data_IF_978158831974
#
_entry.id   IF_978158831974
#
_cell.length_a   1.000
_cell.length_b   1.000
_cell.length_c   1.000
_cell.angle_alpha   90.00
_cell.angle_beta   90.00
_cell.angle_gamma   90.00
#
_symmetry.space_group_name_H-M   'P 1'
#
loop_
_entity.id
_entity.type
_entity.pdbx_description
1 polymer ?
#
# COMPACT_ATOMS: atom_id res chain seq x y z
N UNK A 1 1.20 -16.40 2.96
CA UNK A 1 1.85 -15.18 3.86
C UNK A 1 1.07 -13.95 3.73
N UNK A 2 0.41 -13.48 2.62
CA UNK A 2 -0.15 -12.37 2.77
C UNK A 2 -1.63 -12.60 3.21
N UNK A 3 -2.73 -13.59 3.54
CA UNK A 3 -3.22 -14.33 4.02
C UNK A 3 -3.46 -14.33 5.37
N UNK A 4 -2.13 -14.56 6.47
CA UNK A 4 -1.83 -14.38 7.42
C UNK A 4 -2.14 -12.70 7.83
N UNK A 5 -1.25 -12.22 7.23
CA UNK A 5 -1.20 -10.74 7.23
C UNK A 5 -2.41 -10.22 7.19
N UNK A 6 -3.81 -10.61 7.23
CA UNK A 6 -4.72 -10.23 6.95
C UNK A 6 -5.38 -9.93 8.26
N UNK A 7 -4.86 -11.13 9.62
CA UNK A 7 -5.86 -11.54 10.32
C UNK A 7 -4.79 -11.35 11.82
N UNK A 8 -3.37 -11.51 11.33
CA UNK A 8 -2.82 -10.97 12.34
C UNK A 8 -1.41 -10.14 11.74
N UNK A 9 -2.05 -8.81 12.57
CA UNK A 9 -0.79 -7.79 11.94
C UNK A 9 0.60 -7.57 13.02
N UNK A 10 1.92 -8.41 12.95
CA UNK A 10 2.73 -8.23 13.66
C UNK A 10 2.60 -6.42 14.08
N UNK A 11 2.66 -6.04 15.74
CA UNK A 11 2.46 -4.99 15.92
C UNK A 11 4.12 -3.75 15.54
N UNK A 12 4.03 -3.46 14.74
CA UNK A 12 5.08 -2.59 14.00
C UNK A 12 4.83 -1.33 14.84
N UNK A 13 5.68 -0.84 15.72
CA UNK A 13 6.08 0.25 16.44
C UNK A 13 6.07 1.33 14.76
N UNK A 14 5.42 2.47 15.35
CA UNK A 14 5.34 3.58 14.16
C UNK A 14 6.55 3.76 13.47
N UNK A 15 8.00 3.43 14.39
CA UNK A 15 9.15 3.74 13.60
C UNK A 15 9.49 2.50 12.62
N UNK A 16 9.04 1.28 13.41
CA UNK A 16 9.45 0.24 12.88
C UNK A 16 8.73 -0.37 10.82
N UNK A 17 8.04 0.57 10.53
CA UNK A 17 7.85 0.76 9.26
C UNK A 17 8.89 1.33 8.44
N UNK A 18 10.06 2.31 9.17
CA UNK A 18 10.58 3.18 8.64
C UNK A 18 11.84 2.50 8.51
N UNK A 19 12.36 1.66 9.40
CA UNK A 19 13.70 0.88 9.89
C UNK A 19 13.54 -0.51 9.10
N UNK A 20 12.64 -0.76 8.64
CA UNK A 20 12.43 -2.08 7.86
C UNK A 20 12.91 -3.44 8.78
N UNK A 21 13.08 -3.15 10.13
CA UNK A 21 13.11 -4.30 11.11
C UNK A 21 12.18 -5.23 11.44
N UNK A 22 13.07 -6.43 10.95
CA UNK A 22 12.59 -7.71 10.65
C UNK A 22 12.06 -7.89 11.98
N UNK A 23 11.42 -9.08 12.08
CA UNK A 23 10.83 -9.75 13.49
C UNK A 23 12.01 -10.75 13.63
N UNK A 24 12.60 -11.01 14.90
CA UNK A 24 13.69 -11.87 15.11
C UNK A 24 12.73 -13.17 15.87
N UNK A 25 13.36 -14.04 15.13
CA UNK A 25 12.94 -15.74 15.55
C UNK A 25 13.82 -16.47 15.72
N UNK A 26 13.94 -16.91 17.30
CA UNK A 26 14.79 -17.68 17.81
C UNK A 26 15.34 -18.94 16.97
N UNK A 27 16.47 -19.45 16.68
CA UNK A 27 16.86 -20.68 16.15
C UNK A 27 15.92 -21.38 16.38
N UNK A 28 15.49 -21.88 17.91
CA UNK A 28 14.64 -22.87 18.66
C UNK A 28 13.50 -23.06 17.35
N UNK A 29 12.98 -21.92 17.50
CA UNK A 29 11.75 -21.51 16.87
C UNK A 29 11.79 -21.48 15.38
N UNK A 30 12.68 -21.49 14.61
CA UNK A 30 13.01 -21.59 13.49
C UNK A 30 13.30 -22.96 13.10
N UNK A 31 14.13 -23.82 13.92
CA UNK A 31 14.22 -25.28 13.82
C UNK A 31 12.77 -25.98 13.44
N UNK A 32 12.30 -25.33 14.47
CA UNK A 32 10.86 -26.39 14.96
C UNK A 32 9.78 -25.95 13.84
N UNK A 33 9.79 -24.84 13.62
CA UNK A 33 8.72 -24.45 12.39
C UNK A 33 9.22 -25.44 11.25
N UNK A 34 10.06 -25.45 10.69
CA UNK A 34 10.86 -25.85 9.74
C UNK A 34 10.56 -27.61 9.70
N UNK A 35 10.59 -28.34 11.09
CA UNK A 35 10.42 -29.65 11.35
C UNK A 35 8.46 -29.88 11.64
N UNK A 36 8.00 -29.00 11.81
CA UNK A 36 6.92 -29.55 12.72
C UNK A 36 5.50 -28.78 11.95
N UNK A 37 5.36 -27.45 10.79
CA UNK A 37 4.89 -27.49 9.84
C UNK A 37 4.41 -27.78 8.98
N UNK A 38 3.46 -28.50 8.57
CA UNK A 38 2.70 -29.31 7.50
C UNK A 38 1.91 -27.96 6.74
N UNK A 39 2.95 -27.67 5.89
CA UNK A 39 2.70 -26.48 4.30
C UNK A 39 1.41 -26.78 4.00
N UNK A 40 1.12 -27.73 3.40
CA UNK A 40 0.50 -28.67 2.37
C UNK A 40 -0.96 -28.55 3.31
N UNK A 41 -0.76 -28.88 4.62
CA UNK A 41 -2.12 -29.05 5.57
C UNK A 41 -2.72 -27.57 5.46
N UNK A 42 -1.42 -26.53 5.97
CA UNK A 42 -2.13 -25.19 6.04
C UNK A 42 -2.77 -24.83 5.04
N UNK A 43 -2.02 -25.23 3.82
CA UNK A 43 -2.43 -24.05 2.47
C UNK A 43 -3.90 -24.98 2.12
N UNK A 44 -4.00 -26.27 1.88
CA UNK A 44 -5.25 -26.48 1.88
C UNK A 44 -6.41 -25.97 2.77
N UNK A 45 -6.59 -25.73 3.82
CA UNK A 45 -7.39 -25.15 5.14
C UNK A 45 -7.50 -23.83 4.61
N UNK A 46 -6.30 -23.22 4.36
CA UNK A 46 -6.37 -21.61 3.94
C UNK A 46 -7.77 -21.13 2.93
N UNK A 47 -6.83 -22.19 1.96
CA UNK A 47 -7.36 -22.40 0.08
C UNK A 47 -9.18 -22.65 0.76
N UNK A 48 -9.65 -23.49 1.28
CA UNK A 48 -10.97 -24.06 1.76
C UNK A 48 -11.47 -22.70 2.44
N UNK A 49 -11.16 -22.41 3.33
CA UNK A 49 -11.26 -21.15 4.28
C UNK A 49 -11.89 -19.87 3.32
N UNK A 50 -10.71 -19.23 2.49
CA UNK A 50 -10.98 -18.30 1.21
C UNK A 50 -12.05 -18.52 0.74
N UNK A 51 -12.04 -20.10 -0.21
CA UNK A 51 -13.61 -20.18 -0.85
C UNK A 51 -14.28 -20.44 -0.28
N UNK A 52 -15.09 -20.54 0.76
CA UNK A 52 -15.88 -20.69 1.68
C UNK A 52 -16.12 -19.20 2.50
N UNK A 53 -15.32 -18.38 2.97
CA UNK A 53 -15.69 -17.03 2.76
C UNK A 53 -16.12 -16.24 1.83
N UNK A 54 -15.58 -16.35 1.01
CA UNK A 54 -16.22 -15.62 -0.75
C UNK A 54 -17.30 -16.77 -0.82
N UNK A 55 -18.00 -17.60 -0.72
CA UNK A 55 -19.31 -17.84 -1.19
C UNK A 55 -20.07 -17.13 -0.25
N UNK A 56 -19.93 -17.61 0.94
CA UNK A 56 -20.85 -16.64 2.28
C UNK A 56 -20.86 -15.22 2.02
N UNK A 57 -19.77 -14.50 1.67
CA UNK A 57 -19.94 -12.83 1.22
C UNK A 57 -21.06 -12.54 0.04
N UNK A 58 -20.99 -13.51 -0.96
CA UNK A 58 -21.97 -13.92 -2.28
C UNK A 58 -22.96 -13.75 -1.96
N UNK A 59 -23.25 -14.98 -1.26
CA UNK A 59 -24.75 -15.15 -0.57
C UNK A 59 -25.17 -14.05 0.26
N UNK A 60 -24.41 -13.65 1.24
CA UNK A 60 -25.08 -11.90 2.20
C UNK A 60 -25.23 -11.15 1.23
N UNK A 61 -24.56 -10.77 0.15
CA UNK A 61 -24.91 -9.33 -0.88
C UNK A 61 -26.41 -10.48 -1.33
N UNK A 62 -26.46 -10.87 -1.67
CA UNK A 62 -27.68 -11.51 -2.44
C UNK A 62 -28.47 -11.17 -1.58
N UNK A 63 -28.60 -11.96 -0.80
CA UNK A 63 -29.60 -11.76 0.25
C UNK A 63 -29.55 -10.58 0.54
N UNK A 64 -29.07 -9.63 0.99
CA UNK A 64 -29.38 -7.98 1.54
C UNK A 64 -29.83 -7.65 0.55
N UNK A 65 -29.50 -7.33 -0.83
CA UNK A 65 -30.19 -6.92 -2.03
C UNK A 65 -31.42 -7.32 -2.05
N UNK A 66 -31.71 -8.88 -1.80
CA UNK A 66 -33.48 -9.13 -1.90
C UNK A 66 -34.20 -8.64 -0.40
N UNK A 67 -33.68 -8.54 0.32
CA UNK A 67 -34.25 -7.91 1.70
C UNK A 67 -34.87 -6.34 1.39
N UNK A 68 -33.75 -5.46 0.70
CA UNK A 68 -33.42 -4.33 0.69
C UNK A 68 -35.13 -3.96 -0.77
N UNK A 69 -34.75 -5.13 -1.96
CA UNK A 69 -35.96 -4.79 -2.59
C UNK A 69 -37.49 -5.34 -2.13
N UNK A 70 -37.36 -6.11 -1.22
CA UNK A 70 -38.53 -6.70 -0.12
C UNK A 70 -39.10 -5.89 0.79
N UNK A 71 -38.61 -5.36 1.20
CA UNK A 71 -38.26 -4.38 2.43
C UNK A 71 -39.89 -3.54 2.45
N UNK A 72 -40.00 -2.49 1.49
CA UNK A 72 -41.50 -1.50 1.07
C UNK A 72 -42.57 -2.44 0.53
N UNK A 73 -42.34 -3.53 0.30
CA UNK A 73 -43.62 -4.58 0.02
C UNK A 73 -44.21 -5.61 1.65
N UNK A 74 -43.17 -5.24 2.53
CA UNK A 74 -43.60 -5.70 4.04
C UNK A 74 -45.17 -5.73 4.29
N UNK A 75 -46.15 -4.36 4.11
CA UNK A 75 -47.27 -4.23 4.21
C UNK A 75 -48.43 -5.06 3.00
N UNK A 76 -47.98 -6.05 2.53
CA UNK A 76 -48.95 -7.12 1.62
C UNK A 76 -49.11 -7.90 2.23
N UNK A 77 -50.14 -8.06 2.30
CA UNK A 77 -50.78 -9.30 2.64
C UNK A 77 -51.78 -10.73 2.30
N UNK A 78 -51.01 -10.33 0.87
CA UNK A 78 -51.51 -11.54 -0.09
C UNK A 78 -49.93 -12.20 -0.42
N UNK A 79 -49.66 -13.81 0.27
CA UNK A 79 -48.69 -14.34 -0.31
C UNK A 79 -48.32 -14.18 -2.18
N UNK A 80 -47.11 -14.32 -1.84
CA UNK A 80 -46.22 -13.33 -3.40
C UNK A 80 -46.78 -14.71 -4.22
N UNK A 81 -46.67 -15.83 -4.24
CA UNK A 81 -46.73 -17.18 -4.85
C UNK A 81 -48.35 -16.59 -5.46
N UNK A 82 -48.93 -15.99 -4.46
CA UNK A 82 -50.46 -16.02 -5.25
C UNK A 82 -50.89 -14.85 -6.09
N UNK A 83 -49.66 -14.26 -6.86
CA UNK A 83 -49.36 -12.72 -7.28
C UNK A 83 -49.36 -13.42 -8.59
N UNK A 84 -50.04 -13.35 -9.49
CA UNK A 84 -50.23 -14.74 -10.97
C UNK A 84 -51.29 -14.46 -11.67
N UNK A 85 -51.31 -14.70 -13.35
CA UNK A 85 -51.99 -14.84 -13.91
C UNK A 85 -53.33 -15.72 -13.39
N UNK A 86 -54.15 -15.13 -13.78
CA UNK A 86 -55.06 -16.89 -13.79
C UNK A 86 -55.95 -16.56 -14.88
N UNK A 87 -57.27 -17.63 -15.04
CA UNK A 87 -57.74 -17.40 -16.18
C UNK A 87 -58.80 -16.55 -16.31
N UNK A 88 -58.98 -15.70 -15.38
CA UNK A 88 -60.12 -14.35 -15.24
C UNK A 88 -59.67 -13.08 -15.23
N UNK A 89 -57.98 -13.16 -14.60
CA UNK A 89 -57.42 -12.22 -14.03
C UNK A 89 -55.80 -12.33 -14.42
N UNK A 90 -55.61 -11.05 -14.38
CA UNK A 90 -53.86 -10.99 -13.89
C UNK A 90 -53.84 -10.34 -12.80
N UNK A 91 -52.62 -11.09 -12.03
CA UNK A 91 -52.48 -10.00 -10.62
C UNK A 91 -51.10 -9.55 -10.41
N UNK A 92 -50.34 -8.63 -10.12
CA UNK A 92 -49.22 -8.12 -10.56
C UNK A 92 -48.64 -7.37 -9.38
N UNK A 93 -47.19 -6.91 -9.44
CA UNK A 93 -46.75 -6.05 -8.49
C UNK A 93 -46.56 -5.22 -9.18
N UNK A 94 -46.65 -3.72 -8.85
CA UNK A 94 -46.35 -2.47 -10.03
C UNK A 94 -45.29 -1.56 -9.41
N UNK A 95 -44.47 -0.33 -9.66
CA UNK A 95 -44.21 0.80 -9.19
C UNK A 95 -44.73 1.49 -10.16
N UNK A 96 -45.00 2.79 -9.61
CA UNK A 96 -46.11 3.58 -10.56
C UNK A 96 -45.99 4.97 -9.83
N UNK A 97 -45.37 5.96 -10.96
CA UNK A 97 -45.16 7.68 -9.88
C UNK A 97 -46.60 7.50 -9.33
N UNK A 98 -46.41 8.56 -8.17
CA UNK A 98 -47.37 9.12 -7.49
C UNK A 98 -48.42 9.95 -7.55
N UNK A 99 -48.30 10.57 -8.95
CA UNK A 99 -49.37 11.06 -9.53
C UNK A 99 -50.14 10.41 -10.36
N UNK A 100 -49.62 9.22 -10.73
CA UNK A 100 -50.29 8.16 -11.71
C UNK A 100 -51.53 7.53 -10.65
N UNK A 101 -51.86 7.36 -9.30
CA UNK A 101 -52.53 6.92 -8.38
C UNK A 101 -53.86 7.60 -8.44
N UNK A 102 -54.36 8.96 -8.85
CA UNK A 102 -55.61 9.76 -9.51
C UNK A 102 -55.79 10.29 -10.69
N UNK A 103 -55.45 9.03 -11.12
CA UNK A 103 -55.58 8.84 -12.84
C UNK A 103 -57.33 8.27 -13.09
N UNK A 104 -57.61 8.32 -13.88
CA UNK A 104 -58.84 7.75 -14.42
C UNK A 104 -59.05 6.56 -14.98
N UNK A 105 -57.95 6.37 -15.40
CA UNK A 105 -57.00 4.85 -15.98
C UNK A 105 -57.36 3.65 -14.79
N UNK A 106 -57.26 3.87 -13.86
CA UNK A 106 -57.19 3.33 -12.06
C UNK A 106 -58.68 2.89 -12.29
N UNK A 107 -59.21 3.77 -12.41
CA UNK A 107 -61.01 4.30 -11.81
C UNK A 107 -62.07 3.16 -12.98
N UNK A 108 -61.30 2.69 -14.05
CA UNK A 108 -61.63 2.13 -14.96
C UNK A 108 -62.55 0.61 -14.63
N UNK A 109 -63.50 0.33 -15.47
CA UNK A 109 -64.17 -0.72 -15.50
C UNK A 109 -63.38 -2.19 -14.97
N UNK A 110 -63.00 -2.92 -14.07
CA UNK A 110 -62.41 -4.22 -14.69
C UNK A 110 -60.85 -3.90 -14.12
N UNK A 111 -60.89 -2.85 -13.57
CA UNK A 111 -59.32 -2.78 -12.64
C UNK A 111 -59.60 -2.22 -11.10
N UNK A 112 -59.29 -3.05 -10.66
CA UNK A 112 -58.58 -2.74 -8.85
C UNK A 112 -57.11 -2.88 -8.82
N UNK A 113 -57.27 -1.87 -7.90
CA UNK A 113 -55.63 -1.77 -7.16
C UNK A 113 -55.85 -1.51 -5.65
N UNK A 114 -54.75 -2.00 -4.83
CA UNK A 114 -54.44 -1.59 -3.69
C UNK A 114 -52.56 -0.91 -3.70
N UNK A 115 -53.30 0.51 -2.94
CA UNK A 115 -51.50 0.81 -2.42
C UNK A 115 -51.21 0.10 -1.76
N UNK A 116 -49.58 -0.04 -2.03
CA UNK A 116 -48.87 -0.98 -1.05
C UNK A 116 -47.61 0.02 -0.16
N UNK A 117 -47.23 1.11 -0.69
CA UNK A 117 -46.14 1.76 -0.25
C UNK A 117 -45.89 3.14 -0.75
N UNK A 118 -45.61 4.69 -1.11
CA UNK A 118 -45.37 5.47 -1.53
C UNK A 118 -43.86 5.97 -0.53
N UNK A 119 -43.21 6.56 -1.68
CA UNK A 119 -42.26 6.91 -1.28
C UNK A 119 -41.63 8.15 -2.56
N UNK A 120 -40.78 8.99 -2.11
CA UNK A 120 -39.95 9.71 -3.10
C UNK A 120 -40.88 9.84 -4.72
N UNK A 121 -42.24 10.28 -4.75
CA UNK A 121 -42.83 10.40 -5.83
C UNK A 121 -42.91 9.28 -6.83
N UNK A 122 -42.55 8.06 -6.23
CA UNK A 122 -43.32 6.32 -6.72
C UNK A 122 -44.04 6.09 -5.41
N UNK A 123 -44.88 5.14 -6.17
CA UNK A 123 -45.91 4.13 -4.99
C UNK A 123 -45.74 2.89 -5.71
N UNK A 124 -45.28 1.99 -4.78
CA UNK A 124 -45.57 0.52 -4.92
C UNK A 124 -47.44 -0.21 -4.74
N UNK A 125 -47.92 -0.49 -5.87
CA UNK A 125 -49.16 -0.78 -5.95
C UNK A 125 -49.53 -2.56 -6.27
N UNK A 126 -50.06 -3.24 -5.48
CA UNK A 126 -51.07 -4.44 -5.86
C UNK A 126 -51.94 -4.10 -6.99
N UNK A 127 -52.02 -4.81 -8.13
CA UNK A 127 -52.91 -4.79 -9.45
C UNK A 127 -53.47 -5.82 -9.44
N UNK A 128 -54.92 -6.10 -9.78
CA UNK A 128 -55.44 -6.48 -10.54
C UNK A 128 -56.32 -6.79 -11.75
N UNK A 129 -55.83 -6.75 -12.88
CA UNK A 129 -56.71 -6.23 -14.27
C UNK A 129 -58.11 -7.63 -14.97
N UNK A 130 -58.62 -7.43 -15.01
CA UNK A 130 -59.97 -8.22 -15.69
C UNK A 130 -60.24 -7.67 -17.03
N UNK A 131 -59.73 -8.71 -17.98
CA UNK A 131 -59.59 -8.47 -19.24
C UNK A 131 -60.74 -9.48 -19.94
N UNK A 132 -61.54 -9.25 -21.09
CA UNK A 132 -62.45 -10.16 -21.72
C UNK A 132 -61.82 -11.18 -22.61
N UNK A 133 -61.67 -10.55 -23.81
CA UNK A 133 -61.35 -11.65 -24.41
C UNK A 133 -59.96 -11.62 -24.89
N UNK A 134 -58.95 -10.46 -24.06
CA UNK A 134 -57.49 -10.46 -24.50
C UNK A 134 -56.75 -11.14 -23.77
N UNK A 135 -55.37 -11.48 -23.72
CA UNK A 135 -54.19 -11.55 -22.82
C UNK A 135 -54.45 -10.85 -21.73
N UNK A 136 -54.68 -11.63 -20.40
CA UNK A 136 -54.91 -11.05 -19.30
C UNK A 136 -53.41 -10.00 -18.97
N UNK A 137 -52.20 -10.38 -19.45
CA UNK A 137 -50.91 -10.28 -19.01
C UNK A 137 -50.77 -8.76 -20.24
N UNK A 138 -50.76 -8.44 -21.08
CA UNK A 138 -51.35 -7.78 -21.98
C UNK A 138 -51.29 -6.69 -21.98
N UNK A 139 -53.44 -6.62 -21.01
CA UNK A 139 -53.89 -5.74 -20.71
C UNK A 139 -53.43 -4.97 -19.75
N UNK A 140 -52.58 -5.94 -18.48
CA UNK A 140 -52.12 -5.00 -17.21
C UNK A 140 -50.66 -4.78 -17.72
N UNK A 141 -49.78 -4.89 -18.36
CA UNK A 141 -48.65 -4.18 -19.33
C UNK A 141 -49.27 -2.61 -19.69
N UNK A 142 -49.97 -3.11 -21.15
CA UNK A 142 -50.57 -2.18 -21.79
C UNK A 142 -51.42 -0.79 -20.69
N UNK A 143 -51.69 -0.91 -19.67
CA UNK A 143 -52.25 -0.09 -18.51
C UNK A 143 -51.29 0.61 -18.07
N UNK A 144 -50.42 -0.54 -17.40
CA UNK A 144 -49.39 -0.33 -16.76
C UNK A 144 -48.14 0.97 -17.89
N UNK A 145 -47.88 0.83 -18.60
CA UNK A 145 -47.73 1.56 -19.51
C UNK A 145 -47.95 2.73 -19.99
N UNK A 146 -49.41 3.18 -20.32
CA UNK A 146 -50.35 4.34 -20.08
C UNK A 146 -50.02 4.84 -18.72
N UNK A 147 -49.47 4.10 -17.46
CA UNK A 147 -49.40 4.91 -16.02
C UNK A 147 -48.07 5.03 -16.00
N UNK A 148 -47.01 5.01 -17.19
CA UNK A 148 -45.50 5.14 -16.41
C UNK A 148 -44.76 3.91 -15.65
N UNK A 149 -45.52 3.36 -14.90
CA UNK A 149 -45.27 2.41 -14.29
C UNK A 149 -44.49 1.04 -14.74
N UNK A 150 -43.45 0.14 -14.20
CA UNK A 150 -42.83 -0.94 -14.40
C UNK A 150 -43.53 -2.09 -13.44
N UNK A 151 -43.87 -3.44 -13.49
CA UNK A 151 -44.23 -4.64 -13.45
C UNK A 151 -42.87 -5.17 -12.67
N UNK A 152 -43.18 -5.45 -11.68
CA UNK A 152 -42.29 -6.11 -10.47
C UNK A 152 -42.75 -8.13 -10.41
N UNK A 153 -41.78 -8.56 -10.63
CA UNK A 153 -41.74 -9.85 -10.74
C UNK A 153 -40.89 -10.41 -9.07
N UNK A 154 -41.51 -10.00 -8.09
CA UNK A 154 -40.58 -10.41 -6.78
C UNK A 154 -40.62 -11.94 -6.46
N UNK A 155 -41.39 -12.56 -6.98
CA UNK A 155 -41.65 -13.94 -7.03
C UNK A 155 -40.42 -14.32 -7.22
N UNK A 156 -40.27 -14.15 -8.47
CA UNK A 156 -39.15 -14.84 -9.26
C UNK A 156 -37.63 -14.91 -8.60
N UNK A 157 -37.49 -13.37 -7.57
CA UNK A 157 -36.34 -13.36 -7.85
C UNK A 157 -35.78 -13.70 -5.59
N UNK A 158 -37.12 -14.11 -5.76
CA UNK A 158 -37.26 -15.04 -4.25
C UNK A 158 -38.05 -16.70 -4.05
N UNK A 159 -38.02 -17.31 -5.32
CA UNK A 159 -38.24 -18.36 -5.38
C UNK A 159 -38.02 -19.44 -4.03
N UNK A 160 -36.69 -19.93 -3.88
CA UNK A 160 -36.83 -20.49 -2.83
C UNK A 160 -37.31 -19.89 -1.09
N UNK A 161 -37.65 -18.74 -1.13
CA UNK A 161 -38.55 -18.57 0.00
C UNK A 161 -40.17 -18.54 0.09
N UNK A 162 -40.41 -18.63 -1.33
CA UNK A 162 -42.22 -18.79 -1.62
C UNK A 162 -43.02 -19.21 -1.01
N UNK A 163 -42.52 -20.17 -0.17
CA UNK A 163 -43.19 -21.39 0.90
C UNK A 163 -44.07 -20.67 2.23
N UNK A 164 -43.21 -19.52 2.56
CA UNK A 164 -43.04 -18.57 3.82
C UNK A 164 -44.56 -17.82 3.39
N UNK A 165 -44.84 -17.62 2.04
CA UNK A 165 -46.17 -16.68 1.81
C UNK A 165 -46.26 -15.54 2.18
N UNK A 166 -46.69 -15.18 3.22
CA UNK A 166 -46.62 -13.43 3.13
C UNK A 166 -44.93 -12.86 3.24
N UNK A 167 -44.89 -11.51 2.49
CA UNK A 167 -43.56 -11.23 2.14
C UNK A 167 -42.88 -11.05 3.54
N UNK A 168 -43.68 -10.14 4.56
CA UNK A 168 -43.48 -10.04 6.09
C UNK A 168 -42.63 -11.22 6.73
N UNK A 169 -43.23 -12.42 6.00
CA UNK A 169 -42.47 -13.79 6.62
C UNK A 169 -41.41 -14.21 5.95
N UNK A 170 -41.25 -13.82 4.46
CA UNK A 170 -40.43 -14.00 3.69
C UNK A 170 -39.31 -13.39 4.46
N UNK A 171 -39.25 -12.08 4.61
CA UNK A 171 -37.98 -11.32 5.01
C UNK A 171 -37.50 -11.61 6.38
N UNK A 172 -38.53 -12.51 7.24
CA UNK A 172 -37.94 -12.86 8.63
C UNK A 172 -37.37 -14.01 7.72
N UNK A 173 -37.67 -15.31 7.40
CA UNK A 173 -36.69 -16.15 6.55
C UNK A 173 -35.45 -15.64 6.30
N UNK A 174 -34.97 -14.62 5.10
CA UNK A 174 -33.72 -14.04 4.75
C UNK A 174 -33.56 -13.94 5.78
N UNK A 175 -33.77 -12.55 6.71
CA UNK A 175 -32.54 -12.29 8.09
C UNK A 175 -32.16 -13.53 9.02
N UNK A 176 -32.94 -14.39 9.17
CA UNK A 176 -32.78 -15.56 9.81
C UNK A 176 -31.91 -16.06 8.98
N UNK A 177 -31.44 -16.28 7.75
CA UNK A 177 -30.39 -16.80 7.19
C UNK A 177 -29.23 -16.13 7.07
N UNK A 178 -29.13 -14.65 6.85
CA UNK A 178 -28.39 -13.65 7.07
C UNK A 178 -27.63 -13.70 8.33
N UNK A 179 -28.66 -13.97 9.55
CA UNK A 179 -27.83 -14.28 10.70
C UNK A 179 -26.68 -15.77 11.06
N UNK A 180 -27.45 -16.64 10.46
CA UNK A 180 -26.86 -17.95 10.22
C UNK A 180 -25.76 -17.78 9.67
N UNK A 181 -25.60 -17.14 8.63
CA UNK A 181 -24.36 -16.70 7.77
C UNK A 181 -23.39 -16.01 8.38
N UNK A 182 -23.36 -14.87 8.88
CA UNK A 182 -22.68 -14.15 9.75
C UNK A 182 -22.16 -14.95 10.48
N UNK A 183 -22.70 -15.79 11.22
CA UNK A 183 -22.47 -16.52 12.48
C UNK A 183 -21.24 -17.39 12.19
N UNK A 184 -21.57 -18.34 10.70
CA UNK A 184 -20.72 -18.62 10.16
C UNK A 184 -19.36 -18.36 9.63
N UNK A 185 -19.62 -17.10 9.21
CA UNK A 185 -18.35 -15.97 8.68
C UNK A 185 -17.56 -15.83 9.89
N UNK A 186 -18.06 -15.62 10.84
CA UNK A 186 -17.64 -15.04 12.47
C UNK A 186 -16.58 -16.23 12.80
N UNK A 187 -17.17 -17.23 12.51
CA UNK A 187 -16.51 -18.47 13.10
C UNK A 187 -15.18 -19.22 12.42
N UNK A 188 -15.65 -18.37 11.31
CA UNK A 188 -14.26 -19.11 10.04
C UNK A 188 -12.89 -18.13 10.45
N UNK A 189 -13.45 -16.85 10.67
CA UNK A 189 -12.59 -15.85 11.00
C UNK A 189 -12.12 -16.16 12.25
N UNK A 190 -12.43 -16.25 12.91
CA UNK A 190 -12.16 -16.57 14.17
C UNK A 190 -10.81 -18.01 14.53
N UNK A 191 -11.40 -18.95 13.50
CA UNK A 191 -10.24 -19.62 13.37
C UNK A 191 -8.74 -19.47 12.60
N UNK A 192 -9.46 -18.35 11.56
CA UNK A 192 -7.94 -17.73 10.93
C UNK A 192 -7.51 -16.70 11.52
N UNK A 193 -8.03 -16.69 12.77
CA UNK A 193 -7.64 -15.45 13.43
C UNK A 193 -6.08 -16.53 14.68
N UNK A 194 -6.89 -17.22 14.83
CA UNK A 194 -6.06 -18.53 15.76
C UNK A 194 -4.77 -18.83 14.87
N UNK A 195 -5.04 -19.79 13.53
CA UNK A 195 -4.05 -19.73 12.66
C UNK A 195 -3.23 -18.86 12.20
N UNK A 196 -3.17 -17.57 12.70
CA UNK A 196 -2.44 -16.71 12.02
C UNK A 196 -1.92 -15.95 13.45
N UNK A 197 -2.07 -16.53 14.46
CA UNK A 197 -0.86 -16.74 15.72
C UNK A 197 0.61 -17.30 14.97
N UNK A 198 0.70 -17.64 13.94
CA UNK A 198 1.49 -18.83 13.81
C UNK A 198 2.09 -17.75 12.61
N UNK A 199 1.85 -16.79 12.53
CA UNK A 199 2.42 -15.63 11.42
C UNK A 199 3.96 -15.60 11.50
N UNK A 200 5.17 -15.96 12.76
CA UNK A 200 6.25 -16.01 12.90
C UNK A 200 6.90 -16.58 12.11
N UNK A 201 6.31 -17.85 12.49
CA UNK A 201 6.86 -19.54 11.73
C UNK A 201 6.80 -19.78 10.44
N UNK A 202 5.14 -19.16 9.77
CA UNK A 202 5.26 -18.64 8.54
C UNK A 202 6.15 -17.81 7.64
N UNK A 203 6.31 -16.90 8.19
CA UNK A 203 7.72 -16.03 7.57
C UNK A 203 9.41 -16.62 7.77
N UNK A 204 9.49 -17.23 8.62
CA UNK A 204 10.35 -17.97 9.14
C UNK A 204 10.75 -18.99 7.86
N UNK A 205 9.49 -20.00 7.50
CA UNK A 205 9.66 -21.07 6.98
C UNK A 205 9.49 -20.47 5.40
N UNK A 206 9.10 -19.30 4.65
CA UNK A 206 9.30 -18.33 3.85
C UNK A 206 10.64 -18.18 3.37
N UNK A 207 11.23 -17.47 4.33
CA UNK A 207 12.60 -17.04 4.26
C UNK A 207 13.27 -18.28 4.27
N UNK A 208 13.05 -19.62 4.77
CA UNK A 208 14.09 -20.69 4.58
C UNK A 208 13.87 -21.44 3.22
N UNK A 209 12.59 -21.15 2.70
CA UNK A 209 12.27 -21.44 1.20
C UNK A 209 12.65 -20.98 0.07
N UNK A 210 12.89 -19.81 0.23
CA UNK A 210 13.26 -18.44 -0.43
C UNK A 210 14.80 -19.19 -0.42
N UNK A 211 15.70 -19.37 0.66
CA UNK A 211 16.87 -19.53 0.58
C UNK A 211 17.49 -20.34 -0.54
N UNK A 212 16.39 -21.93 0.33
CA UNK A 212 16.46 -22.98 -0.27
C UNK A 212 16.32 -23.16 -2.33
N UNK A 213 15.02 -22.27 -2.51
CA UNK A 213 15.37 -21.60 -3.89
C UNK A 213 16.26 -21.40 -4.83
N UNK A 214 16.98 -20.12 -3.98
CA UNK A 214 17.99 -19.47 -4.48
C UNK A 214 19.07 -20.38 -4.64
N UNK A 215 19.46 -21.37 -3.42
CA UNK A 215 20.30 -22.38 -3.81
C UNK A 215 20.09 -23.24 -5.05
N UNK A 216 19.06 -23.64 -5.23
CA UNK A 216 18.51 -24.49 -6.47
C UNK A 216 18.72 -24.18 -7.87
N UNK A 217 18.81 -22.72 -7.72
CA UNK A 217 18.53 -21.61 -8.81
C UNK A 217 20.24 -21.76 -8.87
N UNK A 218 21.10 -21.46 -8.09
CA UNK A 218 22.55 -21.14 -8.21
C UNK A 218 23.37 -22.22 -8.65
N UNK A 219 22.72 -23.55 -7.82
CA UNK A 219 23.23 -24.42 -8.39
C UNK A 219 22.74 -25.04 -10.25
N UNK A 220 22.15 -24.62 -10.51
CA UNK A 220 21.35 -25.05 -11.80
C UNK A 220 22.35 -23.98 -13.14
N UNK A 221 22.77 -23.11 -12.18
CA UNK A 221 23.22 -21.90 -12.86
C UNK A 221 24.92 -22.22 -12.94
N UNK A 222 25.30 -22.40 -12.09
CA UNK A 222 26.59 -23.18 -11.93
C UNK A 222 27.20 -23.92 -13.32
N UNK A 223 28.25 -23.43 -13.84
CA UNK A 223 28.74 -24.62 -14.76
C UNK A 223 29.10 -25.98 -14.07
N UNK A 224 28.43 -26.83 -14.73
CA UNK A 224 28.85 -28.20 -14.27
C UNK A 224 29.27 -29.18 -14.93
N UNK A 225 30.44 -29.87 -14.82
CA UNK A 225 31.16 -31.01 -15.40
C UNK A 225 30.67 -32.44 -14.21
N UNK A 226 30.92 -33.51 -14.59
CA UNK A 226 30.60 -35.04 -14.21
C UNK A 226 31.09 -34.57 -12.92
N UNK A 227 32.53 -34.03 -12.63
CA UNK A 227 33.15 -34.05 -11.09
C UNK A 227 33.33 -32.85 -10.60
N UNK A 228 32.93 -31.66 -11.01
CA UNK A 228 33.16 -30.26 -10.66
C UNK A 228 31.84 -29.31 -10.84
N UNK A 229 31.80 -28.85 -10.00
CA UNK A 229 30.70 -27.67 -10.49
C UNK A 229 31.58 -25.80 -9.88
N UNK A 230 31.26 -25.25 -10.97
CA UNK A 230 31.77 -23.92 -10.85
C UNK A 230 30.89 -22.95 -10.78
N UNK A 231 31.27 -22.04 -9.46
CA UNK A 231 30.36 -20.91 -8.85
C UNK A 231 30.71 -19.83 -9.22
N UNK A 232 30.33 -18.87 -9.88
CA UNK A 232 30.70 -17.48 -10.07
C UNK A 232 30.54 -16.50 -8.87
N UNK A 233 31.30 -15.27 -8.67
CA UNK A 233 31.04 -14.14 -7.73
C UNK A 233 31.82 -12.78 -7.84
N UNK A 234 31.00 -12.07 -6.75
CA UNK A 234 32.46 -10.81 -6.80
C UNK A 234 32.83 -10.89 -5.18
N UNK A 235 33.72 -10.68 -5.16
CA UNK A 235 34.51 -10.35 -3.70
C UNK A 235 35.04 -9.12 -3.70
N UNK A 236 35.14 -8.23 -2.33
CA UNK A 236 35.79 -6.96 -2.31
C UNK A 236 37.41 -7.36 -2.55
N UNK A 237 37.97 -6.44 -3.19
CA UNK A 237 39.42 -6.89 -3.57
C UNK A 237 40.43 -6.92 -1.80
N UNK A 238 39.55 -5.80 -1.01
CA UNK A 238 40.13 -5.84 0.41
C UNK A 238 39.67 -7.59 1.16
N UNK A 239 38.43 -8.27 1.11
CA UNK A 239 38.40 -8.61 1.68
C UNK A 239 38.73 -10.55 1.29
N UNK A 240 39.72 -10.44 -0.25
CA UNK A 240 39.75 -11.47 -0.67
C UNK A 240 40.57 -12.18 0.36
N UNK A 241 41.88 -12.03 1.03
CA UNK A 241 42.29 -12.47 1.56
C UNK A 241 41.34 -13.69 2.99
N UNK A 242 40.97 -12.71 3.26
CA UNK A 242 39.37 -13.21 4.89
C UNK A 242 38.80 -14.46 3.80
N UNK A 243 38.38 -14.26 2.70
CA UNK A 243 37.60 -14.91 2.25
C UNK A 243 38.23 -16.32 1.69
N UNK A 244 39.71 -16.18 1.34
CA UNK A 244 40.47 -17.65 0.80
C UNK A 244 40.99 -18.09 2.27
N UNK A 245 40.87 -17.29 3.59
CA UNK A 245 41.41 -18.07 4.97
C UNK A 245 39.50 -19.13 5.29
N UNK A 246 38.64 -18.42 5.36
CA UNK A 246 37.24 -18.92 5.36
C UNK A 246 37.28 -20.33 4.44
N UNK A 247 37.84 -20.37 3.20
CA UNK A 247 37.56 -21.40 2.26
C UNK A 247 38.98 -22.45 2.74
N UNK A 248 39.22 -21.77 3.03
CA UNK A 248 40.50 -22.99 3.46
C UNK A 248 40.30 -23.83 4.27
N UNK A 249 38.80 -24.06 4.99
CA UNK A 249 38.46 -25.13 5.69
C UNK A 249 38.41 -26.20 4.73
N UNK A 250 37.88 -25.95 3.57
CA UNK A 250 37.38 -27.11 2.73
C UNK A 250 38.89 -27.17 1.56
N UNK A 251 39.08 -28.72 1.91
CA UNK A 251 39.82 -28.95 1.12
C UNK A 251 39.76 -29.40 -0.45
N UNK A 252 38.22 -29.10 -0.76
CA UNK A 252 38.28 -29.45 -2.57
C UNK A 252 37.52 -28.58 -2.91
N UNK A 253 37.88 -27.15 -2.51
CA UNK A 253 37.90 -25.76 -3.59
C UNK A 253 38.89 -25.50 -3.77
N UNK A 254 39.01 -24.88 -5.41
CA UNK A 254 40.22 -24.10 -5.83
C UNK A 254 39.42 -22.85 -6.10
N UNK A 255 40.05 -21.74 -5.90
CA UNK A 255 39.82 -20.15 -5.94
C UNK A 255 40.61 -19.83 -7.53
N UNK A 256 39.54 -19.32 -8.22
CA UNK A 256 40.01 -18.64 -9.58
C UNK A 256 39.89 -17.09 -9.27
N UNK A 257 40.68 -16.38 -9.23
CA UNK A 257 40.59 -15.23 -9.16
C UNK A 257 40.78 -14.82 -10.72
N UNK A 258 40.18 -13.67 -11.42
CA UNK A 258 39.96 -12.84 -12.23
C UNK A 258 38.85 -11.48 -12.70
N UNK A 259 39.53 -10.40 -12.82
CA UNK A 259 39.19 -9.33 -12.85
C UNK A 259 37.84 -9.22 -14.07
N UNK A 260 36.90 -8.56 -13.45
CA UNK A 260 35.87 -8.17 -13.98
C UNK A 260 35.76 -7.68 -15.78
N UNK A 261 35.17 -8.39 -16.44
CA UNK A 261 35.34 -8.42 -18.00
C UNK A 261 34.63 -6.73 -17.66
N UNK A 262 34.83 -6.07 -19.85
CA UNK A 262 34.30 -4.85 -19.62
C UNK A 262 32.68 -4.90 -20.20
N UNK A 263 31.84 -5.97 -20.20
CA UNK A 263 30.54 -6.37 -20.21
C UNK A 263 30.02 -6.68 -18.73
N UNK A 264 31.12 -7.21 -18.23
CA UNK A 264 30.28 -7.71 -16.51
C UNK A 264 29.13 -6.37 -15.71
N UNK A 265 28.20 -7.02 -15.31
CA UNK A 265 27.48 -6.44 -14.74
C UNK A 265 28.12 -6.57 -12.77
N UNK A 266 28.35 -5.47 -12.72
CA UNK A 266 29.61 -5.83 -11.44
C UNK A 266 28.94 -5.00 -10.57
N UNK A 267 28.66 -5.79 -9.32
CA UNK A 267 27.90 -5.03 -7.62
C UNK A 267 28.91 -4.06 -7.36
N UNK A 268 28.56 -3.18 -7.25
CA UNK A 268 28.96 -1.47 -7.04
C UNK A 268 29.03 -1.62 -5.37
N UNK A 269 29.59 -1.26 -4.50
CA UNK A 269 29.87 -1.08 -3.62
C UNK A 269 30.43 0.47 -3.25
N UNK A 270 30.01 1.65 -2.50
CA UNK A 270 30.33 2.63 -2.39
C UNK A 270 31.79 2.15 -0.48
N UNK A 271 32.44 2.89 -0.79
CA UNK A 271 33.03 3.26 0.46
C UNK A 271 33.46 4.35 1.00
N UNK A 272 32.80 5.01 1.40
CA UNK A 272 33.37 6.57 2.01
C UNK A 272 33.72 6.82 3.21
N UNK A 273 34.56 8.01 3.72
CA UNK A 273 34.79 8.34 4.81
C UNK A 273 33.76 8.62 5.66
N UNK A 274 33.70 8.37 7.07
CA UNK A 274 32.39 8.09 8.07
C UNK A 274 31.54 9.03 7.88
N UNK A 275 32.07 10.50 8.04
CA UNK A 275 31.41 12.33 7.16
C UNK A 275 30.85 11.58 5.98
N UNK A 276 31.39 11.20 5.08
CA UNK A 276 30.25 11.62 3.62
C UNK A 276 29.84 10.19 3.38
N UNK A 277 29.96 9.00 4.15
CA UNK A 277 29.31 7.98 3.81
C UNK A 277 27.68 8.17 4.68
N UNK A 278 27.03 9.31 5.00
CA UNK A 278 25.50 9.18 5.00
C UNK A 278 25.19 9.73 3.93
N UNK A 279 26.16 10.48 3.08
CA UNK A 279 25.39 10.73 1.83
C UNK A 279 25.40 10.34 0.75
N UNK A 280 25.63 8.78 1.09
CA UNK A 280 25.95 7.45 0.05
C UNK A 280 24.02 7.36 -0.01
N UNK A 281 23.05 7.51 1.14
CA UNK A 281 21.94 7.83 0.87
C UNK A 281 20.92 7.96 -0.35
N UNK A 282 22.10 9.38 -0.25
CA UNK A 282 21.29 9.81 -1.42
C UNK A 282 21.70 9.92 -2.77
N UNK A 283 23.09 9.35 -3.10
CA UNK A 283 23.67 8.59 -4.19
C UNK A 283 22.50 7.54 -4.61
N UNK A 284 22.65 6.47 -3.78
CA UNK A 284 21.29 5.38 -3.92
C UNK A 284 19.90 5.54 -4.43
N UNK A 285 19.40 7.03 -4.22
CA UNK A 285 18.46 7.16 -4.76
C UNK A 285 18.02 7.87 -5.58
N UNK A 286 19.14 8.09 -6.24
CA UNK A 286 19.59 8.42 -7.88
C UNK A 286 20.33 7.70 -8.56
N UNK A 287 20.49 6.35 -7.77
CA UNK A 287 21.32 5.47 -8.79
C UNK A 287 22.72 5.23 -8.17
N UNK A 288 23.41 4.23 -8.08
CA UNK A 288 24.56 3.99 -7.82
C UNK A 288 25.49 3.98 -8.95
N UNK A 289 26.97 4.34 -9.50
CA UNK A 289 27.54 4.66 -10.42
C UNK A 289 27.79 3.12 -11.05
N UNK A 290 28.05 3.48 -12.73
CA UNK A 290 28.99 1.76 -12.62
C UNK A 290 30.47 1.64 -11.98
N UNK A 291 30.65 0.59 -11.94
CA UNK A 291 31.71 0.02 -11.31
C UNK A 291 33.20 0.81 -11.70
N UNK A 292 33.29 1.48 -13.00
CA UNK A 292 34.80 2.29 -13.15
C UNK A 292 34.37 3.64 -13.13
N UNK A 293 33.10 3.94 -12.70
CA UNK A 293 32.68 5.50 -12.67
C UNK A 293 32.99 5.59 -11.25
N UNK A 294 33.97 7.32 -11.34
CA UNK A 294 33.66 7.83 -9.74
C UNK A 294 32.92 7.35 -9.19
N UNK A 295 32.78 7.45 -7.78
CA UNK A 295 32.24 8.07 -6.72
C UNK A 295 31.26 9.46 -6.44
N UNK A 296 30.43 9.55 -7.01
CA UNK A 296 30.10 11.06 -7.27
C UNK A 296 29.36 11.55 -5.86
N UNK A 297 29.86 10.59 -4.49
CA UNK A 297 29.17 11.00 -3.00
C UNK A 297 29.89 12.11 -2.53
N UNK A 298 31.55 12.06 -2.52
CA UNK A 298 32.35 12.89 -2.24
C UNK A 298 31.58 14.52 -2.59
N UNK A 299 31.68 14.84 -3.85
CA UNK A 299 31.47 16.08 -4.56
C UNK A 299 30.26 16.19 -4.43
N UNK A 300 29.20 15.82 -4.16
CA UNK A 300 27.48 15.70 -4.36
C UNK A 300 27.48 16.35 -2.24
N UNK A 301 28.11 15.41 -1.71
CA UNK A 301 28.13 15.83 -0.14
C UNK A 301 27.82 17.55 0.50
N UNK A 302 28.76 18.08 0.21
CA UNK A 302 29.08 19.47 0.59
C UNK A 302 28.05 20.39 -0.51
N UNK A 303 27.50 20.13 -1.48
CA UNK A 303 26.69 21.12 -1.98
C UNK A 303 25.11 20.88 -1.75
N UNK A 304 25.05 19.33 -0.86
CA UNK A 304 23.87 18.78 -0.40
C UNK A 304 23.59 19.47 0.91
N UNK A 305 24.29 19.42 1.65
CA UNK A 305 24.48 19.87 2.68
C UNK A 305 24.05 21.04 3.12
N UNK A 306 25.05 21.92 2.20
CA UNK A 306 24.66 23.27 2.06
C UNK A 306 23.01 23.66 1.77
N UNK A 307 22.82 23.01 0.41
CA UNK A 307 21.46 23.22 -0.09
C UNK A 307 20.74 23.02 0.85
N UNK A 308 20.61 22.21 1.21
CA UNK A 308 19.66 21.23 2.85
C UNK A 308 19.26 22.59 3.78
N UNK A 309 20.36 22.94 4.36
CA UNK A 309 20.21 24.11 5.81
C UNK A 309 19.77 25.86 4.94
N UNK A 310 20.20 25.85 3.53
CA UNK A 310 19.65 27.20 3.08
C UNK A 310 17.95 26.85 2.60
N UNK A 311 17.68 25.91 2.06
CA UNK A 311 16.42 25.05 2.07
C UNK A 311 15.61 25.46 2.92
N UNK A 312 15.79 24.88 4.20
CA UNK A 312 14.92 24.70 5.45
C UNK A 312 14.94 25.98 6.10
N UNK A 313 16.09 26.43 6.14
CA UNK A 313 16.21 28.07 6.46
C UNK A 313 15.84 28.66 7.94
N UNK A 314 15.73 27.34 9.17
CA UNK A 314 15.75 27.88 10.24
C UNK A 314 16.02 27.40 11.29
N UNK A 315 16.78 27.86 12.51
CA UNK A 315 17.54 27.05 13.08
C UNK A 315 17.22 26.17 13.98
N UNK A 316 15.36 26.35 14.37
CA UNK A 316 14.65 25.81 15.51
C UNK A 316 14.58 24.13 15.04
N UNK A 317 13.76 24.36 13.66
CA UNK A 317 13.77 22.82 12.90
C UNK A 317 15.07 22.51 12.62
N UNK A 318 16.59 23.07 12.03
CA UNK A 318 17.78 22.59 12.66
C UNK A 318 17.93 21.87 13.72
N UNK A 319 17.75 22.55 14.84
CA UNK A 319 17.69 21.68 16.26
C UNK A 319 16.97 20.46 16.20
N UNK A 320 15.56 20.50 15.87
CA UNK A 320 14.41 19.95 16.35
C UNK A 320 15.02 17.93 15.08
N UNK A 321 15.17 18.62 14.38
CA UNK A 321 15.72 17.61 13.51
C UNK A 321 16.67 17.01 13.79
N UNK A 322 18.40 17.24 14.49
CA UNK A 322 19.21 16.79 14.80
C UNK A 322 18.90 16.14 15.68
N UNK A 323 17.91 16.53 17.22
CA UNK A 323 17.86 15.90 17.94
C UNK A 323 17.22 15.01 17.95
N UNK A 324 15.76 14.83 17.43
CA UNK A 324 15.14 13.66 16.70
C UNK A 324 16.16 12.62 15.95
N UNK A 325 16.43 12.71 15.14
CA UNK A 325 17.57 12.03 14.58
C UNK A 325 18.77 11.42 15.75
N UNK A 326 19.15 12.13 16.17
CA UNK A 326 20.16 11.67 17.54
C UNK A 326 19.41 10.90 18.39
N UNK A 327 18.03 10.84 18.74
CA UNK A 327 17.24 10.32 19.89
C UNK A 327 17.48 8.64 18.82
N UNK A 328 16.95 9.05 17.92
CA UNK A 328 16.27 7.89 17.12
C UNK A 328 17.34 6.80 16.43
N UNK A 329 19.03 7.45 16.24
CA UNK A 329 19.34 6.26 15.66
C UNK A 329 19.94 5.29 17.38
N UNK A 330 20.03 6.20 18.61
CA UNK A 330 20.46 5.82 19.69
C UNK A 330 19.20 4.81 20.51
N UNK A 331 18.12 4.78 20.14
CA UNK A 331 16.74 4.23 20.35
C UNK A 331 16.83 2.88 19.50
N UNK A 332 16.80 2.76 18.36
CA UNK A 332 16.28 1.90 17.19
C UNK A 332 17.31 0.72 16.78
N UNK A 333 18.60 1.34 17.06
CA UNK A 333 19.53 -0.17 16.85
C UNK A 333 19.63 -0.19 14.93
N UNK A 334 19.28 1.07 14.07
CA UNK A 334 19.69 0.70 12.70
C UNK A 334 19.99 -0.53 12.33
N UNK A 335 20.19 -1.20 11.60
CA UNK A 335 20.70 -2.03 10.88
C UNK A 335 21.96 -1.22 10.26
N UNK A 336 21.18 -0.19 9.30
CA UNK A 336 21.37 1.09 8.58
C UNK A 336 21.13 1.89 8.99
N UNK A 337 22.14 3.05 9.25
CA UNK A 337 21.49 4.63 10.31
C UNK A 337 22.20 5.55 9.49
N UNK A 338 22.32 5.19 7.91
CA UNK A 338 23.03 6.32 6.86
C UNK A 338 22.13 7.37 6.55
N UNK A 339 20.70 6.93 6.58
CA UNK A 339 19.52 7.70 6.43
C UNK A 339 19.77 9.37 7.75
N UNK A 340 19.41 8.38 8.94
CA UNK A 340 19.07 9.06 9.94
C UNK A 340 20.67 10.03 10.49
N UNK A 341 21.63 9.79 9.94
CA UNK A 341 22.71 10.41 10.65
C UNK A 341 22.92 11.90 9.40
N UNK A 342 22.48 11.35 7.94
CA UNK A 342 22.39 12.14 7.00
C UNK A 342 21.14 13.29 7.27
N UNK A 343 20.12 13.03 8.00
CA UNK A 343 18.93 14.01 8.71
C UNK A 343 19.47 14.69 9.65
N UNK A 344 20.64 14.12 10.69
CA UNK A 344 20.96 14.87 11.58
C UNK A 344 22.51 15.71 11.21
N UNK A 345 23.05 15.20 10.31
CA UNK A 345 24.09 16.53 9.34
C UNK A 345 23.19 17.46 8.82
N UNK A 346 22.11 17.03 8.10
CA UNK A 346 21.55 18.16 7.43
C UNK A 346 20.65 19.27 8.71
N UNK A 347 20.52 18.61 9.82
CA UNK A 347 19.96 19.55 11.21
C UNK A 347 21.02 20.69 11.02
N UNK A 348 22.22 19.94 11.61
CA UNK A 348 23.60 20.69 11.95
C UNK A 348 23.57 21.97 10.92
N UNK A 349 23.04 21.80 9.49
CA UNK A 349 23.23 22.46 8.19
C UNK A 349 22.22 23.59 8.30
N UNK A 350 21.00 22.84 8.89
CA UNK A 350 20.02 23.78 9.05
C UNK A 350 20.13 25.06 10.53
N UNK A 351 20.60 24.27 11.07
CA UNK A 351 20.92 25.39 12.42
C UNK A 351 21.98 26.55 12.22
N UNK A 352 23.18 26.12 11.08
CA UNK A 352 23.97 26.87 10.97
C UNK A 352 23.27 27.81 10.11
N UNK A 353 22.43 27.95 8.72
CA UNK A 353 22.08 28.48 7.60
C UNK A 353 20.75 29.40 8.51
N UNK A 354 20.10 28.92 9.13
CA UNK A 354 18.51 29.54 10.18
C UNK A 354 19.32 30.68 10.89
N UNK A 355 20.71 30.71 11.20
CA UNK A 355 21.29 31.73 12.26
C UNK A 355 22.12 32.80 11.51
N UNK A 356 22.31 32.13 10.14
CA UNK A 356 22.98 33.15 9.50
C UNK A 356 21.92 34.17 8.89
N UNK A 357 20.91 33.77 8.43
CA UNK A 357 19.60 34.59 8.18
C UNK A 357 18.83 34.77 9.04
N UNK A 358 18.90 34.64 10.02
CA UNK A 358 18.65 35.07 11.10
C UNK A 358 17.05 34.48 11.76
N UNK A 359 16.78 33.52 11.10
CA UNK A 359 15.22 33.03 11.14
C UNK A 359 15.93 31.64 12.26
N UNK A 360 14.96 31.82 13.60
CA UNK A 360 14.89 31.41 14.93
C UNK A 360 13.26 31.20 15.09
N UNK A 361 12.64 29.80 15.02
CA UNK A 361 11.18 29.72 14.40
C UNK A 361 10.27 31.01 13.91
N UNK A 362 10.94 31.58 12.97
CA UNK A 362 10.64 32.64 12.02
C UNK A 362 10.77 34.03 13.14
N UNK A 363 10.19 34.50 12.85
CA UNK A 363 10.91 35.96 13.88
C UNK A 363 10.97 35.65 15.43
N UNK A 364 10.94 34.97 16.28
CA UNK A 364 10.11 34.96 17.73
C UNK A 364 10.92 35.18 18.53
N UNK A 365 12.33 35.42 17.79
CA UNK A 365 13.44 36.23 19.47
C UNK A 365 13.20 38.08 18.66
N UNK A 366 12.42 38.45 18.12
CA UNK A 366 12.52 40.03 17.51
C UNK A 366 11.39 40.09 17.77
N UNK A 367 10.49 39.40 17.60
CA UNK A 367 9.06 39.53 18.05
C UNK A 367 8.65 39.67 19.78
N UNK A 368 9.08 38.32 20.56
CA UNK A 368 8.35 38.16 21.81
C UNK A 368 9.84 38.12 22.57
N UNK A 369 11.27 38.53 22.03
CA UNK A 369 12.38 38.40 23.49
C UNK A 369 13.38 39.91 23.08
N UNK A 370 12.29 40.99 22.61
CA UNK A 370 12.63 42.28 22.79
C UNK A 370 13.59 42.68 23.69
N UNK A 371 14.81 43.37 23.69
CA UNK A 371 15.70 43.35 24.85
C UNK A 371 16.37 42.27 25.44
N UNK A 372 15.98 41.30 25.32
CA UNK A 372 16.91 40.17 25.75
C UNK A 372 18.06 39.83 25.39
N UNK A 373 18.99 39.39 25.81
CA UNK A 373 20.57 38.95 25.47
C UNK A 373 20.30 37.97 24.18
N UNK A 374 19.02 37.10 24.15
CA UNK A 374 18.98 36.36 22.75
C UNK A 374 18.75 36.67 21.84
N UNK A 375 17.65 37.72 21.72
CA UNK A 375 17.87 39.12 20.80
C UNK A 375 18.99 39.52 20.28
N UNK A 376 19.83 40.00 21.23
CA UNK A 376 21.12 40.81 20.96
C UNK A 376 22.13 39.71 20.04
N UNK A 377 22.35 38.12 20.72
CA UNK A 377 22.85 37.18 20.13
C UNK A 377 22.56 36.94 18.71
N UNK A 378 21.35 36.62 18.61
CA UNK A 378 20.88 36.12 17.19
C UNK A 378 20.73 37.23 16.25
N UNK A 379 20.57 38.59 16.41
CA UNK A 379 20.28 39.64 15.38
C UNK A 379 21.83 40.14 15.09
N UNK A 380 22.99 39.43 16.07
CA UNK A 380 24.26 39.64 15.67
C UNK A 380 25.00 38.64 14.98
N UNK A 381 24.68 37.62 14.05
CA UNK A 381 25.14 36.62 13.28
C UNK A 381 24.54 36.73 12.17
N UNK A 382 23.26 37.20 11.91
CA UNK A 382 22.77 37.49 10.44
C UNK A 382 23.55 38.23 9.70
N UNK A 383 23.99 37.39 8.60
CA UNK A 383 24.94 37.81 7.77
C UNK A 383 23.91 37.72 6.31
N UNK A 384 22.42 37.66 6.08
CA UNK A 384 21.77 37.33 4.97
C UNK A 384 20.53 37.27 5.52
N UNK A 385 20.10 38.38 5.05
CA UNK A 385 18.89 38.81 5.54
C UNK A 385 17.70 38.61 4.32
N UNK A 386 16.83 37.69 4.55
CA UNK A 386 15.87 36.56 3.53
C UNK A 386 14.69 38.02 3.15
N UNK A 387 14.25 38.67 4.32
CA UNK A 387 12.98 39.54 4.19
C UNK A 387 13.38 41.03 3.88
N UNK A 388 14.80 41.36 4.43
CA UNK A 388 14.80 42.30 3.73
C UNK A 388 15.84 42.93 2.63
N UNK A 389 16.56 41.83 2.19
CA UNK A 389 17.29 41.93 1.17
C UNK A 389 17.40 40.06 0.61
N UNK A 390 15.90 39.89 -0.01
CA UNK A 390 16.02 38.58 -0.78
C UNK A 390 16.47 38.44 -1.87
N UNK A 391 17.29 39.39 -2.42
CA UNK A 391 17.89 39.03 -4.14
C UNK A 391 19.74 38.89 -3.81
N UNK A 392 19.89 39.28 -2.28
CA UNK A 392 21.80 38.67 -2.04
C UNK A 392 21.51 37.21 -2.16
N UNK A 393 20.03 37.14 -1.24
CA UNK A 393 20.30 35.65 -0.92
C UNK A 393 20.04 34.59 -2.09
N UNK A 394 18.99 35.11 -3.20
CA UNK A 394 18.91 34.00 -4.39
C UNK A 394 20.15 34.33 -5.15
N UNK A 395 21.24 35.80 -5.18
CA UNK A 395 22.51 35.46 -6.09
C UNK A 395 23.12 34.57 -5.49
N UNK A 396 23.37 34.57 -4.25
CA UNK A 396 24.41 33.45 -3.12
C UNK A 396 24.18 31.70 -3.78
N UNK A 397 22.50 31.48 -3.66
CA UNK A 397 22.19 30.74 -3.78
C UNK A 397 22.25 29.84 -5.49
N UNK A 398 22.63 30.90 -6.56
CA UNK A 398 22.56 31.06 -7.68
C UNK A 398 23.84 30.79 -8.51
N UNK A 399 24.85 31.27 -7.71
CA UNK A 399 26.46 31.35 -7.41
C UNK A 399 26.71 29.90 -7.12
N UNK A 400 26.33 29.25 -5.89
CA UNK A 400 26.39 27.81 -5.54
C UNK A 400 25.97 27.18 -6.16
N UNK A 401 24.47 27.34 -7.10
CA UNK A 401 24.12 26.31 -7.88
C UNK A 401 25.06 26.16 -8.85
N UNK A 402 25.69 27.29 -9.74
CA UNK A 402 26.56 27.48 -11.15
C UNK A 402 28.06 26.47 -10.11
N UNK A 403 28.29 26.60 -9.43
CA UNK A 403 29.48 25.84 -9.12
C UNK A 403 29.24 24.69 -9.09
N UNK A 404 28.24 24.12 -8.37
CA UNK A 404 27.94 23.06 -8.14
C UNK A 404 27.87 22.07 -9.35
N UNK A 405 26.94 22.50 -10.53
CA UNK A 405 27.03 22.43 -11.96
C UNK A 405 28.67 22.15 -12.34
N UNK A 406 29.16 23.03 -12.66
CA UNK A 406 30.74 22.84 -12.61
C UNK A 406 31.46 21.92 -12.12
N UNK A 407 31.28 22.01 -10.69
CA UNK A 407 31.98 20.54 -10.07
C UNK A 407 31.82 19.50 -10.91
N UNK A 408 30.30 19.36 -10.64
CA UNK A 408 29.63 17.59 -11.54
C UNK A 408 30.35 18.01 -12.97
N UNK A 409 30.09 18.41 -13.76
CA UNK A 409 30.68 18.67 -14.86
C UNK A 409 32.22 17.85 -14.60
N UNK A 410 33.08 18.77 -14.25
CA UNK A 410 34.40 18.34 -13.61
C UNK A 410 34.42 16.97 -13.32
N UNK A 411 34.01 16.49 -12.61
CA UNK A 411 34.14 15.25 -12.13
C UNK A 411 33.30 13.99 -12.96
N UNK A 412 32.88 14.45 -13.98
CA UNK A 412 32.59 13.54 -15.18
C UNK A 412 33.35 13.53 -16.12
N UNK A 413 34.17 14.60 -16.38
CA UNK A 413 35.26 14.74 -17.29
C UNK A 413 36.48 13.89 -16.70
N UNK A 414 36.79 13.67 -15.62
CA UNK A 414 37.76 13.48 -15.21
C UNK A 414 37.06 11.66 -14.78
N UNK A 415 36.49 11.21 -15.01
CA UNK A 415 35.91 9.89 -14.66
C UNK A 415 35.92 9.48 -15.99
N UNK A 416 35.78 9.97 -17.07
CA UNK A 416 35.87 10.02 -18.94
C UNK A 416 36.90 9.93 -18.79
N UNK A 417 37.68 10.74 -18.47
CA UNK A 417 39.37 10.69 -18.82
C UNK A 417 40.05 9.64 -18.22
N UNK A 418 40.03 8.87 -17.15
CA UNK A 418 40.03 7.91 -16.28
C UNK A 418 40.13 6.59 -17.15
N UNK A 419 38.51 6.85 -17.40
CA UNK A 419 38.36 5.66 -18.24
C UNK A 419 39.17 5.16 -19.67
N UNK A 420 39.96 6.17 -20.27
CA UNK A 420 40.56 6.14 -21.10
C UNK A 420 39.98 6.89 -22.48
N UNK A 421 38.76 7.54 -22.05
CA UNK A 421 38.20 8.27 -23.24
C UNK A 421 38.55 9.64 -23.32
N UNK A 422 40.04 10.07 -23.87
CA UNK A 422 39.84 11.34 -23.46
C UNK A 422 39.58 12.52 -24.28
N UNK A 423 39.02 11.78 -25.98
CA UNK A 423 38.36 12.52 -26.64
C UNK A 423 37.12 12.76 -26.31
N UNK A 424 35.84 11.92 -25.78
CA UNK A 424 35.00 11.97 -25.90
C UNK A 424 34.79 12.87 -24.12
N UNK A 425 35.67 12.93 -23.07
CA UNK A 425 36.28 13.65 -22.11
C UNK A 425 36.28 14.96 -22.24
N UNK A 426 36.69 15.73 -23.28
CA UNK A 426 36.98 16.71 -23.49
C UNK A 426 36.11 17.54 -24.59
N UNK A 427 35.13 16.71 -25.63
CA UNK A 427 34.47 17.20 -26.77
C UNK A 427 32.83 16.93 -26.33
N UNK A 428 32.88 16.19 -25.38
CA UNK A 428 31.06 16.04 -24.67
C UNK A 428 30.85 16.54 -23.45
N UNK A 429 31.72 17.27 -22.47
CA UNK A 429 31.75 18.24 -21.71
C UNK A 429 32.48 19.88 -21.80
#
# INVERSE_FOLDING_TARGET
RSYFERYNTIEKGFFDMFTGKKPEVSYRQFKNAVVTYDIPEVFAKVQEHDERLSRINEQITDLEQKLQVLEPWKPLDIPLGEVRETRTCDTCLAIVPSAALGSDVLHSSGVHYKEIWQDKGQAGIWLAVFAGEASQEQAANTLLTALGGTRLNLAREVEAYLDAGLVKDICRAIEARLTELRKEQETILAKDAEMAEGLLDILALTDYYLDKQNLDLIRKEAGRTRFTLVVEGYVKAKDMDLFRDRLSVFTDIEIIDEEPGEDDDVPVYLENHPIIRPFEAVTAIYGYPNYRELDPTPWLAPFFWIFFGLCLGDAVYGIMLSLFSWWFIKTQKLEDDRFMRLLMYCGFSTILAGALTGSWFGDFPVSFLKGTLIERITSSIVVLDPINDPMTLLLVSLAFGIVHIWVGIIVKMVGTIRAGQLADGIMDH
#
